data_IF_836554439890
#
_entry.id   IF_836554439890
#
_cell.length_a   1.000
_cell.length_b   1.000
_cell.length_c   1.000
_cell.angle_alpha   90.00
_cell.angle_beta   90.00
_cell.angle_gamma   90.00
#
_symmetry.space_group_name_H-M   'P 1'
#
loop_
_entity.id
_entity.type
_entity.pdbx_description
1 polymer ?
#
# COMPACT_ATOMS: atom_id res chain seq x y z
N UNK A 1 16.71 -39.46 -1.12
CA UNK A 1 15.66 -38.97 -1.39
C UNK A 1 15.14 -38.48 -0.17
N UNK A 2 14.30 -36.79 0.53
CA UNK A 2 13.96 -36.83 1.71
C UNK A 2 12.39 -37.14 1.49
N UNK A 3 12.01 -38.14 2.68
CA UNK A 3 10.81 -38.78 2.60
C UNK A 3 9.71 -37.72 2.44
N UNK A 4 9.73 -36.27 2.84
CA UNK A 4 8.42 -35.29 2.45
C UNK A 4 8.55 -35.23 1.39
N UNK A 5 9.59 -35.40 0.48
CA UNK A 5 9.70 -35.04 -1.11
C UNK A 5 8.85 -36.14 -1.94
N UNK A 6 9.54 -37.37 -1.90
CA UNK A 6 9.00 -38.80 -2.10
C UNK A 6 7.43 -39.06 -1.77
N UNK A 7 6.98 -38.41 -0.93
CA UNK A 7 5.80 -38.60 -0.54
C UNK A 7 5.16 -37.30 -1.32
N UNK A 8 5.02 -36.40 -1.51
CA UNK A 8 4.69 -35.28 -2.53
C UNK A 8 4.80 -35.90 -3.92
N UNK A 9 5.63 -36.27 -4.63
CA UNK A 9 6.05 -37.10 -5.61
C UNK A 9 4.93 -38.23 -5.87
N UNK A 10 5.05 -39.15 -4.80
CA UNK A 10 3.77 -40.20 -4.97
C UNK A 10 2.72 -40.15 -5.09
N UNK A 11 2.25 -38.30 -4.15
CA UNK A 11 0.88 -38.14 -4.23
C UNK A 11 0.56 -37.52 -5.73
N UNK A 12 1.70 -36.91 -6.31
CA UNK A 12 1.21 -35.78 -7.56
C UNK A 12 1.12 -37.13 -8.73
N UNK A 13 1.86 -38.47 -8.33
CA UNK A 13 1.91 -39.72 -9.93
C UNK A 13 0.82 -40.70 -9.36
N UNK A 14 -0.33 -40.68 -8.16
CA UNK A 14 -1.20 -41.70 -8.01
C UNK A 14 -2.33 -41.30 -9.05
N UNK A 15 -2.32 -40.47 -10.35
CA UNK A 15 -3.50 -40.37 -11.04
C UNK A 15 -2.87 -40.71 -12.66
N UNK A 16 -0.89 -40.98 -12.24
CA UNK A 16 -0.88 -41.46 -13.32
C UNK A 16 0.17 -40.53 -14.40
N UNK A 17 -0.59 -39.28 -13.90
CA UNK A 17 0.09 -37.93 -14.80
C UNK A 17 0.41 -36.56 -13.75
N UNK A 18 1.10 -35.60 -13.97
CA UNK A 18 1.72 -34.85 -13.59
C UNK A 18 1.93 -33.61 -14.38
N UNK A 19 0.82 -32.38 -13.90
CA UNK A 19 0.73 -30.94 -14.42
C UNK A 19 1.80 -30.31 -14.25
N UNK A 20 2.44 -29.12 -15.09
CA UNK A 20 2.95 -28.16 -15.17
C UNK A 20 3.28 -27.31 -13.79
N UNK A 21 2.01 -27.23 -13.36
CA UNK A 21 2.07 -26.75 -12.05
C UNK A 21 2.49 -27.50 -11.17
N UNK A 22 2.01 -28.91 -10.93
CA UNK A 22 2.35 -29.89 -9.76
C UNK A 22 3.83 -29.94 -10.08
N UNK A 23 4.30 -29.81 -11.14
CA UNK A 23 5.80 -30.00 -11.52
C UNK A 23 6.29 -28.42 -10.91
N UNK A 24 6.14 -27.60 -10.95
CA UNK A 24 6.65 -26.53 -10.34
C UNK A 24 6.82 -26.11 -9.03
N UNK A 25 5.92 -27.07 -8.30
CA UNK A 25 5.34 -26.91 -6.89
C UNK A 25 6.62 -28.00 -5.97
N UNK A 26 6.85 -29.46 -7.10
CA UNK A 26 7.76 -30.19 -7.22
C UNK A 26 9.37 -29.45 -6.83
N UNK A 27 9.69 -28.57 -7.97
CA UNK A 27 11.02 -28.11 -8.25
C UNK A 27 11.23 -26.95 -7.47
N UNK A 28 10.08 -26.37 -6.36
CA UNK A 28 10.18 -25.32 -5.38
C UNK A 28 10.51 -25.80 -3.85
N UNK A 29 9.82 -26.65 -3.82
CA UNK A 29 10.07 -27.94 -2.56
C UNK A 29 11.57 -28.70 -3.15
N UNK A 30 11.74 -29.15 -3.99
CA UNK A 30 13.16 -29.99 -4.18
C UNK A 30 14.35 -28.83 -3.88
N UNK A 31 14.15 -27.88 -4.38
CA UNK A 31 15.22 -26.52 -3.98
C UNK A 31 15.27 -26.10 -2.54
N UNK A 32 14.34 -25.88 -2.30
CA UNK A 32 13.86 -25.75 -0.76
C UNK A 32 14.78 -26.60 0.15
N UNK A 33 15.16 -28.02 -0.40
CA UNK A 33 15.72 -29.13 0.75
C UNK A 33 17.44 -29.26 -0.61
N UNK A 34 17.60 -28.32 -0.68
CA UNK A 34 18.95 -28.68 -1.73
C UNK A 34 19.26 -29.83 -2.70
N UNK A 35 17.96 -29.99 -3.11
CA UNK A 35 17.79 -30.92 -4.55
C UNK A 35 18.10 -30.39 -5.59
N UNK A 36 18.89 -31.33 -6.51
CA UNK A 36 19.21 -31.17 -7.99
C UNK A 36 17.71 -30.94 -8.62
N UNK A 37 17.38 -30.19 -9.23
CA UNK A 37 16.34 -29.72 -10.14
C UNK A 37 16.49 -30.97 -11.12
N UNK A 38 17.27 -31.09 -12.07
CA UNK A 38 17.39 -31.76 -13.13
C UNK A 38 17.21 -33.46 -12.85
N UNK A 39 18.12 -33.90 -11.53
CA UNK A 39 17.80 -34.82 -11.49
C UNK A 39 16.31 -35.63 -10.88
N UNK A 40 15.24 -34.32 -10.42
CA UNK A 40 14.15 -34.59 -9.81
C UNK A 40 13.39 -34.66 -11.33
N UNK A 41 13.24 -34.07 -12.20
CA UNK A 41 12.78 -34.19 -13.79
C UNK A 41 13.35 -35.41 -14.17
N UNK A 42 14.51 -36.29 -14.14
CA UNK A 42 14.98 -37.33 -14.39
C UNK A 42 14.07 -38.36 -14.01
N UNK A 43 14.00 -38.08 -12.44
CA UNK A 43 12.89 -39.48 -11.45
C UNK A 43 11.64 -38.85 -12.10
N UNK A 44 11.02 -37.69 -12.40
CA UNK A 44 9.47 -37.63 -12.49
C UNK A 44 9.36 -38.59 -13.48
N UNK A 45 10.04 -38.22 -14.89
CA UNK A 45 9.97 -38.79 -16.05
C UNK A 45 10.18 -40.02 -15.90
N UNK A 46 11.05 -40.63 -15.10
CA UNK A 46 11.35 -42.70 -14.84
C UNK A 46 10.14 -42.87 -14.15
N UNK A 47 9.58 -42.29 -13.24
CA UNK A 47 8.33 -42.75 -12.55
C UNK A 47 6.92 -42.74 -13.17
N UNK A 48 6.98 -41.76 -14.09
CA UNK A 48 5.78 -41.88 -15.35
C UNK A 48 6.14 -42.56 -16.43
N UNK A 49 7.48 -42.81 -17.05
CA UNK A 49 7.61 -44.15 -17.68
C UNK A 49 7.49 -45.37 -17.33
N UNK A 50 8.11 -45.77 -15.72
CA UNK A 50 7.69 -46.98 -15.43
C UNK A 50 6.27 -46.98 -15.18
N UNK A 51 5.42 -46.42 -15.21
CA UNK A 51 3.67 -46.48 -14.94
C UNK A 51 3.22 -46.94 -16.09
N UNK A 52 3.96 -46.02 -17.28
CA UNK A 52 3.45 -45.91 -18.48
C UNK A 52 3.77 -47.62 -19.55
N UNK A 53 5.29 -47.83 -18.95
CA UNK A 53 5.88 -49.08 -19.11
C UNK A 53 4.84 -50.43 -18.91
N UNK A 54 4.52 -50.56 -17.72
CA UNK A 54 3.73 -51.47 -17.10
C UNK A 54 2.50 -51.64 -18.05
N UNK A 55 2.06 -51.14 -19.47
CA UNK A 55 0.82 -51.24 -20.36
C UNK A 55 1.37 -51.19 -21.52
N UNK A 56 2.87 -51.59 -22.19
CA UNK A 56 3.06 -52.72 -22.82
C UNK A 56 2.05 -53.54 -23.74
N UNK A 57 1.19 -53.86 -24.55
CA UNK A 57 0.26 -54.87 -24.41
C UNK A 57 0.97 -56.31 -24.23
N UNK A 58 0.73 -57.11 -24.12
CA UNK A 58 0.56 -58.73 -24.45
C UNK A 58 -0.60 -58.87 -25.24
N UNK A 59 -0.46 -58.98 -26.43
CA UNK A 59 -1.86 -59.55 -27.27
C UNK A 59 -2.31 -60.61 -27.04
N UNK A 60 -3.60 -59.90 -26.52
CA UNK A 60 -4.35 -61.49 -25.62
C UNK A 60 -4.90 -62.87 -27.23
N UNK A 61 -4.09 -63.50 -27.21
CA UNK A 61 -4.60 -64.74 -28.19
C UNK A 61 -5.59 -66.08 -27.47
N UNK A 62 -6.56 -66.13 -28.33
CA UNK A 62 -6.95 -67.25 -27.67
C UNK A 62 -6.72 -68.68 -27.33
N UNK A 63 -6.59 -68.96 -26.11
CA UNK A 63 -5.72 -70.21 -26.24
C UNK A 63 -6.15 -71.42 -26.69
N UNK A 64 -7.24 -70.97 -27.33
CA UNK A 64 -7.67 -72.36 -28.17
C UNK A 64 -8.20 -72.15 -29.96
N UNK A 65 -7.95 -71.32 -30.14
CA UNK A 65 -7.82 -71.27 -31.63
C UNK A 65 -6.71 -70.26 -32.30
N UNK A 66 -5.77 -69.45 -31.01
CA UNK A 66 -5.01 -68.50 -31.68
C UNK A 66 -5.13 -67.33 -31.98
N UNK A 67 -6.55 -66.52 -32.46
CA UNK A 67 -7.04 -65.78 -32.77
C UNK A 67 -6.74 -64.49 -32.16
N UNK A 68 -6.47 -63.17 -32.56
CA UNK A 68 -6.46 -62.17 -31.86
C UNK A 68 -7.23 -61.88 -31.18
N UNK A 69 -7.45 -61.46 -30.19
CA UNK A 69 -9.02 -60.95 -29.58
C UNK A 69 -9.14 -59.63 -29.32
N UNK A 70 -9.48 -59.01 -30.24
CA UNK A 70 -9.84 -57.45 -30.20
C UNK A 70 -11.70 -57.43 -29.16
N UNK A 71 -11.22 -56.82 -28.21
CA UNK A 71 -11.94 -56.35 -27.14
C UNK A 71 -13.01 -57.35 -26.57
N UNK A 72 -13.57 -56.92 -25.45
CA UNK A 72 -15.03 -57.29 -24.61
C UNK A 72 -15.19 -58.82 -24.59
N UNK A 73 -15.33 -59.47 -25.79
CA UNK A 73 -16.00 -60.88 -25.57
C UNK A 73 -15.39 -61.64 -24.98
N UNK A 74 -16.05 -62.20 -23.67
CA UNK A 74 -15.58 -63.47 -22.78
C UNK A 74 -15.56 -64.42 -23.84
N UNK A 75 -16.11 -64.48 -24.94
CA UNK A 75 -16.29 -65.58 -25.89
C UNK A 75 -15.40 -65.65 -27.22
N UNK A 76 -14.39 -66.32 -27.81
CA UNK A 76 -13.79 -66.21 -28.88
C UNK A 76 -14.77 -66.35 -29.94
N UNK A 77 -14.91 -65.37 -30.88
CA UNK A 77 -15.57 -65.07 -31.69
C UNK A 77 -15.53 -65.97 -33.26
N UNK A 78 -13.82 -66.95 -33.05
CA UNK A 78 -13.79 -67.73 -33.66
C UNK A 78 -13.84 -69.24 -33.85
N UNK A 79 -13.92 -69.43 -32.33
CA UNK A 79 -14.17 -70.69 -31.43
C UNK A 79 -15.00 -70.85 -30.12
N UNK A 80 -15.65 -70.29 -30.20
CA UNK A 80 -16.82 -69.80 -28.99
C UNK A 80 -16.11 -70.50 -27.53
N UNK A 81 -15.10 -70.49 -26.96
CA UNK A 81 -14.10 -70.99 -26.26
C UNK A 81 -14.19 -69.33 -25.08
N UNK A 82 -14.85 -69.83 -24.05
CA UNK A 82 -15.42 -68.78 -22.77
C UNK A 82 -13.40 -68.71 -21.83
N UNK A 83 -13.49 -67.24 -21.88
CA UNK A 83 -12.08 -67.26 -21.27
C UNK A 83 -12.12 -66.82 -19.87
N UNK A 84 -11.77 -67.77 -18.86
CA UNK A 84 -12.00 -67.52 -17.13
C UNK A 84 -10.77 -66.55 -17.15
N UNK A 85 -10.90 -65.60 -16.61
CA UNK A 85 -10.26 -65.19 -16.37
C UNK A 85 -9.30 -65.02 -14.37
N UNK A 86 -8.31 -66.05 -14.74
CA UNK A 86 -7.29 -66.15 -13.53
C UNK A 86 -5.88 -65.19 -13.68
N UNK A 87 -6.14 -64.48 -12.72
CA UNK A 87 -5.22 -63.29 -12.24
C UNK A 87 -3.83 -63.52 -12.65
N UNK A 88 -3.19 -62.71 -13.96
CA UNK A 88 -1.90 -62.34 -13.21
C UNK A 88 -1.66 -61.00 -13.51
N UNK A 89 -0.92 -60.50 -12.67
CA UNK A 89 -0.13 -58.75 -12.84
C UNK A 89 -0.94 -57.80 -13.96
N UNK A 90 -1.80 -56.56 -13.28
CA UNK A 90 -1.56 -55.75 -13.33
C UNK A 90 -1.78 -55.41 -15.31
N UNK A 91 -3.07 -56.09 -15.87
CA UNK A 91 -3.70 -55.50 -16.93
C UNK A 91 -5.14 -55.11 -16.42
N UNK A 92 -5.21 -53.64 -16.79
CA UNK A 92 -6.31 -53.22 -16.46
C UNK A 92 -7.32 -53.16 -17.62
N UNK A 93 -8.52 -54.16 -17.32
CA UNK A 93 -9.49 -54.11 -18.62
C UNK A 93 -10.52 -53.31 -19.19
N UNK A 94 -10.52 -53.20 -20.14
CA UNK A 94 -11.43 -52.48 -20.82
C UNK A 94 -12.79 -51.44 -19.91
N UNK A 95 -13.53 -52.30 -19.23
CA UNK A 95 -14.30 -51.99 -18.35
C UNK A 95 -13.73 -50.62 -17.13
N UNK A 96 -12.49 -51.30 -16.57
CA UNK A 96 -11.52 -50.50 -15.87
C UNK A 96 -11.39 -49.37 -16.50
N UNK A 97 -11.05 -49.09 -17.70
CA UNK A 97 -10.52 -47.81 -18.48
C UNK A 97 -11.37 -47.14 -18.96
N UNK A 98 -12.79 -47.70 -19.16
CA UNK A 98 -13.96 -46.97 -19.41
C UNK A 98 -14.26 -46.14 -17.99
N UNK A 99 -14.54 -46.95 -17.36
CA UNK A 99 -15.21 -46.43 -15.96
C UNK A 99 -14.56 -45.46 -15.10
N UNK A 100 -13.11 -45.66 -15.42
CA UNK A 100 -11.93 -44.29 -15.40
C UNK A 100 -11.90 -43.24 -16.04
N UNK A 101 -12.02 -43.32 -17.03
CA UNK A 101 -12.43 -41.98 -18.32
C UNK A 101 -14.13 -41.44 -17.47
N UNK A 102 -15.07 -42.45 -17.15
CA UNK A 102 -16.32 -41.77 -16.74
C UNK A 102 -16.34 -41.13 -15.75
N UNK A 103 -15.54 -41.82 -14.82
CA UNK A 103 -15.11 -41.01 -13.16
C UNK A 103 -14.57 -39.75 -13.72
N UNK A 104 -13.39 -39.70 -14.16
CA UNK A 104 -13.13 -38.04 -14.77
C UNK A 104 -13.88 -37.13 -14.93
N UNK A 105 -14.58 -37.44 -16.05
CA UNK A 105 -15.76 -36.66 -16.88
C UNK A 105 -16.80 -36.39 -16.13
N UNK A 106 -17.00 -37.57 -15.32
CA UNK A 106 -18.78 -37.10 -14.03
C UNK A 106 -17.88 -36.57 -13.46
N UNK A 107 -16.73 -36.36 -12.50
CA UNK A 107 -15.69 -35.40 -11.53
C UNK A 107 -15.85 -34.33 -12.26
N UNK A 108 -15.48 -34.02 -13.32
CA UNK A 108 -15.31 -32.66 -13.89
C UNK A 108 -16.95 -31.51 -13.90
N UNK A 109 -18.00 -32.48 -13.56
CA UNK A 109 -19.68 -32.38 -13.67
C UNK A 109 -19.88 -31.66 -11.99
N UNK A 110 -19.32 -32.50 -10.96
CA UNK A 110 -19.21 -32.75 -9.85
C UNK A 110 -18.64 -30.98 -9.11
N UNK A 111 -17.93 -30.46 -9.79
CA UNK A 111 -16.74 -29.47 -9.37
C UNK A 111 -17.92 -28.09 -8.70
N UNK A 112 -18.13 -27.89 -7.06
CA UNK A 112 -18.66 -27.07 -6.97
C UNK A 112 -17.87 -25.23 -7.38
N UNK A 113 -19.29 -24.69 -7.76
CA UNK A 113 -19.10 -23.13 -7.76
C UNK A 113 -18.24 -22.61 -7.20
N UNK A 114 -16.86 -22.41 -7.09
CA UNK A 114 -16.35 -21.60 -6.63
C UNK A 114 -16.40 -20.31 -6.36
N UNK A 115 -15.26 -19.10 -5.82
CA UNK A 115 -15.69 -17.99 -5.73
C UNK A 115 -15.57 -17.28 -6.58
N UNK A 116 -15.93 -15.79 -6.65
CA UNK A 116 -15.36 -14.62 -7.93
C UNK A 116 -13.98 -14.27 -7.84
N UNK A 117 -13.50 -14.92 -6.53
CA UNK A 117 -12.02 -13.81 -6.56
C UNK A 117 -11.17 -13.67 -7.50
N UNK A 118 -10.88 -14.22 -8.73
CA UNK A 118 -10.18 -14.56 -8.92
C UNK A 118 -10.41 -13.78 -10.46
N UNK A 119 -11.85 -13.78 -10.59
CA UNK A 119 -12.54 -13.10 -11.78
C UNK A 119 -11.95 -11.61 -11.38
N UNK A 120 -12.58 -11.51 -10.05
CA UNK A 120 -12.59 -9.95 -9.53
C UNK A 120 -10.76 -9.15 -9.82
N UNK A 121 -10.00 -10.24 -8.87
CA UNK A 121 -8.56 -9.63 -9.59
C UNK A 121 -8.16 -9.54 -10.24
N UNK A 122 -8.94 -10.26 -11.85
CA UNK A 122 -8.63 -10.08 -13.35
C UNK A 122 -9.15 -9.06 -13.48
N UNK A 123 -10.56 -8.52 -13.27
CA UNK A 123 -10.71 -7.53 -13.65
C UNK A 123 -10.04 -6.21 -13.35
N UNK A 124 -9.66 -6.67 -11.99
CA UNK A 124 -9.35 -5.20 -11.41
C UNK A 124 -7.42 -5.12 -12.07
N UNK A 125 -6.87 -5.65 -12.67
CA UNK A 125 -5.54 -5.77 -13.50
C UNK A 125 -5.92 -4.99 -14.31
N UNK A 126 -7.11 -5.43 -15.36
CA UNK A 126 -7.45 -4.91 -16.73
C UNK A 126 -7.60 -3.71 -16.43
N UNK A 127 -8.38 -3.12 -15.12
CA UNK A 127 -8.89 -1.93 -15.01
C UNK A 127 -7.56 -0.56 -15.14
N UNK A 128 -6.94 -0.87 -13.82
CA UNK A 128 -5.42 -0.85 -13.63
C UNK A 128 -4.12 -0.37 -14.47
N UNK A 129 -4.37 -1.48 -15.45
CA UNK A 129 -3.20 -1.61 -16.60
C UNK A 129 -3.72 -0.85 -17.69
N UNK A 130 -5.31 -0.11 -17.35
CA UNK A 130 -5.39 0.40 -19.07
C UNK A 130 -5.80 -0.61 -19.99
N UNK A 131 -5.86 -1.96 -19.78
CA UNK A 131 -5.94 -3.06 -20.38
C UNK A 131 -4.99 -3.99 -21.59
N UNK A 132 -3.54 -3.21 -20.79
CA UNK A 132 -2.45 -3.86 -21.33
C UNK A 132 -2.08 -5.27 -20.20
N UNK A 133 -2.91 -5.47 -19.38
CA UNK A 133 -3.34 -7.05 -18.82
C UNK A 133 -4.14 -7.92 -20.08
N UNK A 134 -4.61 -7.60 -20.51
CA UNK A 134 -5.50 -8.54 -22.01
C UNK A 134 -4.92 -8.53 -22.72
N UNK A 135 -3.44 -7.94 -23.24
CA UNK A 135 -2.68 -8.33 -24.31
C UNK A 135 -1.35 -9.49 -23.55
N UNK A 136 -0.86 -9.01 -22.53
CA UNK A 136 -0.18 -9.55 -21.40
C UNK A 136 -0.64 -11.25 -21.63
N UNK A 137 -1.72 -11.24 -21.01
CA UNK A 137 -2.41 -12.64 -20.87
C UNK A 137 -3.04 -13.30 -21.54
N UNK A 138 -3.57 -12.94 -22.95
CA UNK A 138 -4.34 -13.22 -24.49
C UNK A 138 -2.94 -13.71 -25.61
N UNK A 139 -2.00 -12.62 -25.24
CA UNK A 139 -0.95 -12.40 -26.47
C UNK A 139 0.51 -13.54 -25.81
N UNK A 140 0.69 -13.17 -24.27
CA UNK A 140 2.34 -13.44 -24.76
C UNK A 140 1.85 -15.14 -24.24
N UNK A 141 0.84 -15.23 -23.12
CA UNK A 141 0.48 -16.61 -22.18
C UNK A 141 -0.43 -17.31 -22.79
N UNK A 142 -1.21 -16.64 -24.05
CA UNK A 142 -2.19 -17.23 -24.85
C UNK A 142 -3.13 -18.04 -23.66
N UNK A 143 -3.32 -17.41 -22.29
CA UNK A 143 -4.53 -17.68 -21.45
C UNK A 143 -5.49 -17.44 -21.76
N UNK A 144 -6.82 -18.09 -21.54
CA UNK A 144 -8.31 -17.42 -21.26
C UNK A 144 -8.23 -16.43 -20.15
N UNK A 145 -8.34 -15.27 -20.21
CA UNK A 145 -8.94 -14.30 -19.57
C UNK A 145 -9.60 -14.17 -18.25
N UNK A 146 -10.90 -15.09 -18.41
CA UNK A 146 -11.73 -15.33 -16.80
C UNK A 146 -11.12 -16.32 -16.67
N UNK A 147 -10.72 -17.40 -16.45
CA UNK A 147 -10.73 -18.54 -16.39
C UNK A 147 -10.46 -19.36 -14.51
N UNK A 148 -11.59 -19.10 -13.48
CA UNK A 148 -11.80 -19.61 -12.28
C UNK A 148 -10.99 -20.51 -11.86
N UNK A 149 -11.67 -21.88 -13.07
CA UNK A 149 -11.10 -23.22 -13.03
C UNK A 149 -10.21 -23.83 -13.73
N UNK A 150 -9.39 -22.75 -14.05
CA UNK A 150 -7.94 -23.06 -15.28
C UNK A 150 -7.11 -24.36 -14.68
N UNK A 151 -6.61 -24.13 -13.31
CA UNK A 151 -6.20 -25.25 -12.62
C UNK A 151 -6.76 -26.80 -12.50
N UNK A 152 -7.87 -26.59 -12.02
CA UNK A 152 -8.91 -27.72 -12.30
C UNK A 152 -9.13 -28.28 -14.06
N UNK A 153 -9.50 -27.63 -14.58
CA UNK A 153 -9.86 -27.78 -16.10
C UNK A 153 -7.99 -28.75 -16.53
N UNK A 154 -7.17 -27.57 -16.25
CA UNK A 154 -5.99 -28.25 -17.08
C UNK A 154 -5.89 -29.45 -16.53
N UNK A 155 -5.63 -29.97 -15.07
CA UNK A 155 -5.77 -31.30 -14.00
C UNK A 155 -6.63 -32.53 -15.11
N UNK A 156 -7.96 -32.08 -14.76
CA UNK A 156 -8.97 -33.22 -15.81
C UNK A 156 -8.51 -32.95 -17.24
N UNK A 157 -8.63 -32.14 -18.11
CA UNK A 157 -8.33 -31.92 -19.34
C UNK A 157 -6.83 -33.07 -19.80
N UNK A 158 -5.79 -32.87 -18.82
CA UNK A 158 -4.66 -33.92 -18.98
C UNK A 158 -4.75 -35.13 -18.58
N UNK A 159 -6.03 -35.79 -17.57
CA UNK A 159 -5.84 -37.04 -17.17
C UNK A 159 -6.84 -38.01 -17.79
N UNK A 160 -7.85 -37.11 -18.35
CA UNK A 160 -8.31 -37.67 -19.55
C UNK A 160 -8.07 -37.90 -20.85
N UNK A 161 -6.63 -36.72 -21.21
CA UNK A 161 -5.85 -37.30 -22.53
C UNK A 161 -4.89 -38.65 -22.10
N UNK A 162 -4.97 -38.54 -20.76
CA UNK A 162 -3.62 -40.01 -20.95
C UNK A 162 -4.62 -40.99 -21.08
N UNK A 163 -5.94 -41.36 -20.19
CA UNK A 163 -6.86 -42.29 -20.26
C UNK A 163 -7.38 -42.37 -21.66
N UNK A 164 -7.45 -41.56 -22.47
CA UNK A 164 -7.84 -41.37 -24.11
C UNK A 164 -6.82 -42.38 -24.62
N UNK A 165 -5.41 -41.83 -24.48
CA UNK A 165 -4.65 -41.97 -25.32
C UNK A 165 -4.33 -43.43 -24.83
N UNK A 166 -4.58 -44.02 -23.76
CA UNK A 166 -3.82 -45.09 -23.28
C UNK A 166 -5.19 -46.36 -24.25
N UNK A 167 -6.65 -45.71 -24.35
CA UNK A 167 -8.15 -46.63 -24.85
C UNK A 167 -7.53 -47.16 -26.27
N UNK A 168 -6.91 -46.07 -27.21
CA UNK A 168 -7.32 -45.65 -27.61
C UNK A 168 -5.56 -46.19 -28.75
N UNK A 169 -4.32 -46.42 -27.58
CA UNK A 169 -3.36 -47.15 -27.86
C UNK A 169 -4.23 -49.22 -27.93
N UNK A 170 -4.97 -48.99 -27.47
CA UNK A 170 -5.06 -50.44 -27.03
C UNK A 170 -6.16 -51.44 -27.72
N UNK A 171 -7.66 -50.61 -28.48
CA UNK A 171 -8.29 -50.69 -28.87
C UNK A 171 -8.65 -49.46 -29.86
N UNK A 172 -7.93 -49.04 -30.86
CA UNK A 172 -8.23 -48.30 -31.38
C UNK A 172 -8.20 -48.14 -32.83
N UNK A 173 -8.77 -49.31 -33.08
CA UNK A 173 -8.89 -49.96 -34.47
C UNK A 173 -11.18 -50.30 -34.26
N UNK A 174 -11.46 -50.13 -32.70
CA UNK A 174 -12.83 -50.58 -32.38
C UNK A 174 -13.41 -49.65 -32.63
N UNK A 175 -14.30 -49.23 -33.48
CA UNK A 175 -15.26 -48.04 -33.96
C UNK A 175 -16.08 -48.04 -33.02
N UNK A 176 -16.85 -48.89 -31.81
CA UNK A 176 -17.50 -48.42 -30.92
C UNK A 176 -16.74 -48.27 -29.85
N UNK A 177 -15.53 -48.34 -29.34
CA UNK A 177 -14.67 -47.86 -28.35
C UNK A 177 -14.32 -46.54 -28.79
N UNK A 178 -13.94 -46.21 -30.33
CA UNK A 178 -13.59 -44.84 -30.57
C UNK A 178 -14.86 -44.01 -30.80
N UNK A 179 -15.99 -44.34 -30.94
CA UNK A 179 -17.32 -43.29 -30.99
C UNK A 179 -17.58 -42.90 -28.92
N UNK A 180 -17.35 -44.06 -28.43
CA UNK A 180 -17.47 -43.54 -26.82
C UNK A 180 -16.74 -42.97 -26.44
N UNK A 181 -15.46 -43.01 -26.89
CA UNK A 181 -14.46 -41.65 -26.32
C UNK A 181 -14.19 -40.64 -26.86
N UNK A 182 -14.95 -40.31 -28.14
CA UNK A 182 -15.09 -38.76 -28.34
C UNK A 182 -16.88 -38.12 -28.20
N UNK A 183 -17.54 -39.25 -27.77
CA UNK A 183 -18.57 -38.59 -26.88
C UNK A 183 -18.08 -38.29 -25.50
N UNK A 184 -17.19 -38.99 -24.94
CA UNK A 184 -16.91 -38.30 -23.75
C UNK A 184 -16.01 -36.90 -23.35
N UNK A 185 -14.99 -37.11 -24.57
CA UNK A 185 -14.32 -36.05 -25.33
C UNK A 185 -15.25 -34.82 -25.15
N UNK A 186 -16.34 -35.02 -25.87
CA UNK A 186 -17.45 -33.92 -26.53
C UNK A 186 -18.10 -33.29 -25.41
N UNK A 187 -18.61 -34.28 -23.95
CA UNK A 187 -18.96 -33.57 -22.94
C UNK A 187 -18.25 -33.09 -22.00
N UNK A 188 -16.91 -33.13 -21.92
CA UNK A 188 -15.92 -32.86 -21.45
C UNK A 188 -15.72 -31.45 -21.63
N UNK A 189 -15.55 -31.30 -22.92
CA UNK A 189 -15.13 -29.68 -23.55
C UNK A 189 -16.22 -29.01 -23.97
N UNK A 190 -17.77 -29.54 -23.55
CA UNK A 190 -19.30 -28.95 -23.57
C UNK A 190 -19.34 -28.23 -22.36
N UNK A 191 -18.54 -28.82 -21.34
CA UNK A 191 -18.34 -28.60 -19.55
C UNK A 191 -17.70 -27.45 -19.42
N UNK A 192 -16.39 -27.45 -20.36
CA UNK A 192 -15.21 -26.59 -20.03
C UNK A 192 -15.55 -25.34 -20.51
N UNK A 193 -16.37 -25.10 -22.13
CA UNK A 193 -17.02 -24.01 -22.63
C UNK A 193 -17.69 -23.42 -22.45
N UNK A 194 -18.71 -24.02 -21.49
CA UNK A 194 -20.10 -23.48 -20.76
C UNK A 194 -19.39 -22.87 -19.54
N UNK A 195 -18.48 -23.72 -18.99
CA UNK A 195 -18.02 -22.73 -17.38
C UNK A 195 -17.15 -21.21 -18.22
N UNK A 196 -16.10 -21.61 -19.05
CA UNK A 196 -15.69 -20.33 -19.69
C UNK A 196 -16.39 -19.27 -20.37
N UNK A 197 -17.51 -19.70 -20.80
CA UNK A 197 -18.58 -18.77 -21.18
C UNK A 197 -18.93 -17.94 -20.21
N UNK A 198 -19.59 -18.86 -19.19
CA UNK A 198 -20.35 -17.86 -18.06
C UNK A 198 -18.68 -16.89 -17.28
N UNK A 199 -17.44 -17.31 -17.30
CA UNK A 199 -16.97 -16.56 -16.52
C UNK A 199 -16.34 -15.77 -17.07
N UNK A 200 -16.08 -16.04 -18.85
CA UNK A 200 -16.14 -14.44 -19.33
C UNK A 200 -17.17 -13.29 -19.56
N UNK A 201 -18.66 -13.65 -19.09
CA UNK A 201 -19.24 -12.66 -19.11
C UNK A 201 -19.47 -12.07 -17.88
N UNK A 202 -19.09 -12.89 -16.35
CA UNK A 202 -19.29 -12.44 -15.29
C UNK A 202 -17.96 -11.44 -15.24
N UNK A 203 -17.08 -11.91 -15.93
CA UNK A 203 -15.91 -10.72 -15.74
C UNK A 203 -16.00 -9.57 -16.67
N UNK A 204 -16.82 -9.18 -17.97
CA UNK A 204 -16.98 -8.13 -18.24
C UNK A 204 -17.98 -7.41 -17.40
N UNK A 205 -18.83 -7.90 -16.88
CA UNK A 205 -19.78 -7.51 -16.01
C UNK A 205 -19.30 -6.49 -15.03
N UNK A 206 -18.24 -7.45 -14.06
CA UNK A 206 -17.11 -7.03 -13.36
C UNK A 206 -16.32 -5.49 -13.92
N UNK A 207 -15.77 -6.17 -14.72
CA UNK A 207 -15.22 -4.80 -15.39
C UNK A 207 -16.06 -3.55 -15.37
N UNK A 208 -17.11 -3.77 -16.00
CA UNK A 208 -18.00 -2.60 -16.15
C UNK A 208 -18.25 -2.05 -15.04
N UNK A 209 -18.76 -3.15 -14.03
CA UNK A 209 -19.03 -2.14 -12.64
C UNK A 209 -18.22 -1.10 -12.04
N UNK A 210 -16.54 -1.99 -12.03
CA UNK A 210 -15.51 -0.96 -11.56
C UNK A 210 -15.46 0.30 -12.51
N UNK A 211 -15.82 0.25 -13.73
CA UNK A 211 -15.58 1.03 -14.51
C UNK A 211 -16.81 2.44 -14.28
N UNK A 212 -18.27 1.80 -13.73
CA UNK A 212 -19.15 2.67 -13.27
C UNK A 212 -19.18 3.35 -11.83
N UNK A 213 -18.21 2.06 -11.43
CA UNK A 213 -18.24 3.08 -9.96
C UNK A 213 -17.29 4.07 -10.27
N UNK A 214 -15.89 4.01 -10.53
CA UNK A 214 -15.19 4.57 -10.63
C UNK A 214 -15.30 6.09 -11.33
N UNK A 215 -16.44 5.63 -12.41
CA UNK A 215 -16.75 7.04 -13.06
C UNK A 215 -17.95 7.86 -12.70
N UNK A 216 -18.94 7.03 -11.73
CA UNK A 216 -19.68 7.89 -10.34
C UNK A 216 -18.70 8.21 -8.93
N UNK A 217 -17.52 7.77 -9.00
CA UNK A 217 -16.61 8.58 -7.94
C UNK A 217 -15.96 10.13 -8.47
N UNK A 218 -15.91 9.47 -9.86
CA UNK A 218 -15.00 11.20 -11.15
C UNK A 218 -16.49 12.39 -10.82
N UNK A 219 -17.77 11.76 -10.69
CA UNK A 219 -19.11 12.70 -10.76
C UNK A 219 -19.40 13.12 -9.31
N UNK A 220 -18.97 12.57 -8.55
CA UNK A 220 -19.26 12.93 -7.06
C UNK A 220 -18.43 14.14 -6.86
N UNK A 221 -19.19 15.29 -6.35
CA UNK A 221 -18.04 16.47 -6.01
C UNK A 221 -18.11 15.90 -4.37
N UNK A 222 -16.90 15.54 -4.38
CA UNK A 222 -16.36 15.39 -2.79
C UNK A 222 -16.96 16.07 -1.83
N UNK A 223 -17.64 15.73 -0.87
CA UNK A 223 -17.91 16.88 0.21
C UNK A 223 -16.65 17.28 0.64
N UNK A 224 -16.39 19.05 0.70
CA UNK A 224 -15.61 20.02 0.74
C UNK A 224 -15.09 19.28 2.25
N UNK A 225 -14.02 18.94 2.27
CA UNK A 225 -13.38 18.81 3.86
C UNK A 225 -13.84 19.23 4.62
N UNK A 226 -14.83 19.42 5.74
CA UNK A 226 -14.82 20.09 6.67
C UNK A 226 -13.78 20.94 7.10
N UNK A 227 -14.21 22.49 7.01
CA UNK A 227 -12.74 23.05 7.29
C UNK A 227 -11.50 22.45 8.13
N UNK A 228 -10.52 22.52 7.48
CA UNK A 228 -8.91 22.00 8.08
C UNK A 228 -9.30 22.30 9.69
N UNK A 229 -8.91 21.55 10.69
CA UNK A 229 -9.08 21.83 11.84
C UNK A 229 -7.55 22.53 11.83
N UNK A 230 -7.41 24.16 11.63
CA UNK A 230 -6.67 24.94 12.20
C UNK A 230 -5.33 24.65 12.64
N UNK A 231 -4.49 24.74 12.02
CA UNK A 231 -3.18 24.01 12.89
C UNK A 231 -3.22 25.18 14.02
N UNK A 232 -2.11 24.54 15.32
CA UNK A 232 -1.36 25.42 16.28
C UNK A 232 -0.89 26.57 15.59
N UNK A 233 -0.25 26.12 14.93
CA UNK A 233 0.83 27.49 14.10
C UNK A 233 -0.33 28.28 13.24
N UNK A 234 -0.85 28.10 12.33
CA UNK A 234 -2.29 29.23 12.05
C UNK A 234 -2.95 29.59 12.62
N UNK A 235 -3.78 29.39 13.89
CA UNK A 235 -3.93 29.57 15.35
C UNK A 235 -3.02 30.39 15.70
N UNK A 236 -1.97 30.61 15.79
CA UNK A 236 -0.96 31.57 16.33
C UNK A 236 -0.44 32.83 15.58
N UNK A 237 -0.26 32.53 14.44
CA UNK A 237 -0.21 33.44 13.10
C UNK A 237 -1.09 34.29 13.16
N UNK A 238 -2.68 33.58 12.85
CA UNK A 238 -3.48 34.63 13.30
C UNK A 238 -3.74 35.32 14.62
N UNK A 239 -3.59 34.80 15.48
CA UNK A 239 -4.08 35.75 16.81
C UNK A 239 -2.51 36.94 16.89
N UNK A 240 -1.82 36.88 16.26
CA UNK A 240 -0.50 37.83 16.05
C UNK A 240 -0.99 39.19 15.04
N UNK A 241 -1.29 38.12 13.86
CA UNK A 241 -2.31 39.05 12.90
C UNK A 241 -3.11 40.30 13.25
N UNK A 242 -4.27 39.66 14.31
CA UNK A 242 -5.30 40.45 14.74
C UNK A 242 -4.41 40.97 16.11
N UNK A 243 -2.85 41.20 16.41
CA UNK A 243 -2.80 42.28 17.78
C UNK A 243 -2.74 41.09 19.22
N UNK A 244 -3.90 40.28 19.15
CA UNK A 244 -4.13 39.13 20.36
C UNK A 244 -2.87 38.41 20.76
N UNK A 245 -2.13 39.20 21.09
CA UNK A 245 -0.86 38.53 22.18
C UNK A 245 -1.27 37.48 23.02
N UNK A 246 -1.97 37.52 23.77
CA UNK A 246 -2.27 36.46 25.05
C UNK A 246 -3.35 35.08 24.47
N UNK A 247 -3.83 35.64 23.28
CA UNK A 247 -4.38 34.57 22.97
C UNK A 247 -3.52 33.79 22.13
N UNK A 248 -2.46 34.42 21.21
CA UNK A 248 -1.47 34.23 20.95
C UNK A 248 -0.83 32.90 21.39
N UNK A 249 -0.24 33.44 22.81
CA UNK A 249 0.54 32.72 23.68
C UNK A 249 0.11 31.43 23.84
N UNK A 250 -1.36 31.75 23.89
CA UNK A 250 -2.01 29.97 24.65
C UNK A 250 -2.02 28.86 23.36
N UNK A 251 -2.13 29.76 22.08
CA UNK A 251 -1.74 28.77 20.83
C UNK A 251 -0.96 28.28 20.85
N UNK A 252 0.49 28.72 20.64
CA UNK A 252 2.11 28.87 20.87
C UNK A 252 2.25 27.62 21.69
N UNK A 253 1.97 27.60 22.96
CA UNK A 253 1.70 26.44 24.06
C UNK A 253 1.29 25.24 23.48
N UNK A 254 0.31 25.16 22.31
CA UNK A 254 -0.10 23.51 21.74
C UNK A 254 0.56 23.27 20.59
N UNK A 255 2.04 24.20 20.53
CA UNK A 255 2.71 23.80 19.40
C UNK A 255 3.64 22.69 19.79
N UNK A 256 4.45 21.75 19.06
CA UNK A 256 5.61 20.98 19.49
C UNK A 256 6.72 21.94 19.42
N UNK A 257 7.30 20.98 20.41
CA UNK A 257 9.10 21.64 20.06
C UNK A 257 9.81 22.00 18.80
N UNK A 258 10.38 23.14 18.69
CA UNK A 258 10.96 23.06 17.49
C UNK A 258 11.19 24.45 16.92
N UNK A 259 12.11 24.24 15.40
CA UNK A 259 12.33 25.88 14.98
C UNK A 259 10.88 27.01 14.61
N UNK A 260 10.16 26.39 13.95
CA UNK A 260 8.67 27.41 14.20
C UNK A 260 8.51 27.71 15.43
N UNK A 261 8.08 27.23 16.08
CA UNK A 261 7.42 27.54 17.39
C UNK A 261 8.64 28.41 18.25
N UNK A 262 9.85 28.16 18.37
CA UNK A 262 11.16 29.53 18.77
C UNK A 262 11.02 31.03 17.93
N UNK A 263 10.66 30.63 17.02
CA UNK A 263 10.72 32.15 15.85
C UNK A 263 9.24 32.82 16.24
N UNK A 264 8.20 32.19 16.31
CA UNK A 264 6.98 32.95 16.57
C UNK A 264 6.92 32.94 18.35
N UNK A 265 7.92 32.45 19.40
CA UNK A 265 7.99 32.91 20.53
C UNK A 265 8.83 34.14 20.69
N UNK A 266 9.79 34.36 19.92
CA UNK A 266 10.49 35.34 19.75
C UNK A 266 9.79 36.38 19.18
N UNK A 267 9.12 36.40 18.40
CA UNK A 267 8.03 37.51 17.81
C UNK A 267 7.16 37.76 18.35
N UNK A 268 6.40 37.33 19.27
CA UNK A 268 5.68 37.17 20.26
C UNK A 268 6.01 38.41 21.68
N UNK A 269 7.36 37.99 22.09
CA UNK A 269 8.26 38.86 22.74
C UNK A 269 8.30 39.75 22.45
N UNK A 270 9.23 40.32 21.01
CA UNK A 270 9.19 41.40 20.39
C UNK A 270 7.65 42.48 20.25
N UNK A 271 6.39 41.60 20.11
CA UNK A 271 4.90 42.34 20.14
C UNK A 271 4.69 42.82 21.83
N UNK A 272 5.26 41.88 22.72
CA UNK A 272 4.97 41.89 24.15
C UNK A 272 5.46 43.59 24.44
N UNK A 273 6.97 43.76 24.16
CA UNK A 273 8.05 44.57 24.95
C UNK A 273 7.19 45.55 23.92
N UNK A 274 7.25 45.93 22.50
CA UNK A 274 5.94 46.92 21.84
C UNK A 274 5.23 47.17 22.50
N UNK A 275 4.26 46.32 23.09
CA UNK A 275 2.92 46.81 23.13
C UNK A 275 2.84 47.55 24.95
N UNK A 276 3.72 47.05 26.14
CA UNK A 276 3.96 47.61 27.01
C UNK A 276 5.08 49.22 26.91
N UNK A 277 5.60 49.10 26.05
CA UNK A 277 6.32 50.52 26.14
C UNK A 277 5.31 50.95 25.04
N UNK A 278 4.72 51.00 24.48
CA UNK A 278 3.51 51.96 24.08
C UNK A 278 2.62 52.48 25.36
N UNK A 279 2.19 51.44 25.78
CA UNK A 279 1.26 51.90 27.29
C UNK A 279 2.24 52.24 28.30
N UNK A 280 3.34 53.25 27.91
CA UNK A 280 4.25 53.80 29.33
C UNK A 280 4.75 52.86 30.70
N UNK A 281 4.59 51.36 29.89
CA UNK A 281 4.78 50.46 31.22
C UNK A 281 6.41 49.74 30.78
N UNK A 282 6.87 51.05 30.97
CA UNK A 282 8.38 50.60 30.67
C UNK A 282 9.49 49.65 31.50
N UNK A 283 8.76 49.62 32.76
CA UNK A 283 9.48 48.43 33.89
C UNK A 283 8.87 46.87 33.22
N UNK A 284 7.76 46.69 32.75
CA UNK A 284 7.15 45.53 32.26
C UNK A 284 8.01 45.34 31.34
N UNK A 285 7.59 46.27 30.18
CA UNK A 285 9.02 45.64 28.82
C UNK A 285 10.11 45.98 29.34
N UNK A 286 10.96 46.01 29.86
CA UNK A 286 12.63 45.60 30.72
C UNK A 286 12.23 44.21 31.39
N UNK A 287 11.38 43.98 31.92
CA UNK A 287 11.62 42.66 32.68
C UNK A 287 11.14 41.78 31.53
N UNK A 288 10.27 42.16 30.61
CA UNK A 288 9.86 40.99 29.84
C UNK A 288 11.75 40.79 29.00
N UNK A 289 12.02 42.06 28.28
CA UNK A 289 13.69 41.76 27.75
C UNK A 289 14.49 40.54 28.78
N UNK A 290 14.15 40.79 30.06
CA UNK A 290 15.39 39.98 31.02
C UNK A 290 14.85 38.36 31.05
N UNK A 291 13.70 38.56 31.00
CA UNK A 291 13.18 36.89 31.46
C UNK A 291 13.29 36.48 30.27
N UNK A 292 13.90 36.63 28.98
CA UNK A 292 14.66 35.88 27.72
C UNK A 292 15.72 35.56 28.19
N UNK A 293 16.69 35.46 29.22
CA UNK A 293 17.65 35.55 29.15
C UNK A 293 18.66 35.42 30.88
N UNK A 294 18.65 33.95 30.87
CA UNK A 294 19.15 33.36 32.06
C UNK A 294 20.80 32.73 31.53
N UNK A 295 21.42 34.47 31.62
CA UNK A 295 22.84 34.22 31.59
C UNK A 295 23.70 35.18 32.36
N UNK A 296 24.99 35.23 31.73
CA UNK A 296 26.42 35.91 32.79
C UNK A 296 26.56 36.96 31.58
N UNK A 297 25.88 36.53 30.27
CA UNK A 297 26.52 37.36 29.21
C UNK A 297 24.56 37.89 28.49
N UNK A 298 24.90 39.13 28.21
CA UNK A 298 23.56 39.81 27.54
C UNK A 298 23.95 39.83 26.07
N UNK A 299 23.56 38.90 25.27
CA UNK A 299 24.11 39.20 23.93
C UNK A 299 23.29 40.81 23.62
N UNK A 300 23.89 41.19 22.35
CA UNK A 300 24.45 42.87 21.73
C UNK A 300 22.57 43.52 21.60
N UNK A 301 21.88 42.35 20.56
CA UNK A 301 20.74 42.88 20.36
C UNK A 301 19.78 43.00 21.27
N UNK A 302 19.40 42.49 22.69
CA UNK A 302 19.11 42.65 23.88
C UNK A 302 19.58 44.14 24.30
N UNK A 303 20.83 44.15 24.37
CA UNK A 303 21.20 45.41 24.80
C UNK A 303 20.48 46.60 24.04
N UNK A 304 20.47 46.55 23.04
CA UNK A 304 20.27 47.33 21.83
C UNK A 304 18.76 47.95 21.91
N UNK A 305 17.35 46.43 22.24
CA UNK A 305 16.31 46.56 22.76
C UNK A 305 15.94 47.57 23.97
N UNK A 306 16.84 47.12 25.05
CA UNK A 306 16.87 47.41 26.79
C UNK A 306 17.32 49.15 26.38
N UNK A 307 17.86 49.59 26.01
CA UNK A 307 18.58 50.77 25.30
C UNK A 307 17.27 51.58 24.53
N UNK A 308 16.04 51.24 23.86
CA UNK A 308 15.19 51.22 23.01
C UNK A 308 14.14 51.78 23.65
N UNK A 309 14.09 51.40 25.18
CA UNK A 309 12.85 50.90 25.62
C UNK A 309 13.21 52.09 27.02
N UNK A 310 14.80 52.10 27.26
CA UNK A 310 15.14 53.33 28.18
C UNK A 310 15.43 54.84 27.64
N UNK A 311 15.24 54.89 26.18
CA UNK A 311 15.60 56.22 25.54
C UNK A 311 14.00 56.52 25.66
N UNK A 312 13.21 55.61 25.47
CA UNK A 312 11.54 56.36 25.15
C UNK A 312 11.27 56.69 26.64
N UNK A 313 11.49 55.61 27.52
CA UNK A 313 10.76 56.25 28.96
C UNK A 313 11.59 57.40 28.99
N UNK A 314 13.15 57.44 28.88
CA UNK A 314 13.18 59.36 29.42
C UNK A 314 12.86 60.10 28.88
N UNK A 315 12.60 60.05 27.43
CA UNK A 315 11.59 60.75 26.53
C UNK A 315 10.56 61.49 26.96
N UNK A 316 9.48 59.99 27.24
CA UNK A 316 8.32 60.72 27.95
C UNK A 316 8.61 61.08 29.61
N UNK A 317 9.27 61.01 30.38
CA UNK A 317 9.85 61.49 31.68
C UNK A 317 10.06 62.97 31.01
N UNK A 318 11.02 63.14 29.83
CA UNK A 318 11.50 65.26 29.42
C UNK A 318 10.50 65.25 29.21
N UNK A 319 9.16 65.33 29.00
CA UNK A 319 8.51 65.75 28.36
C UNK A 319 7.21 66.25 29.66
N UNK A 320 7.88 65.46 30.35
CA UNK A 320 7.07 65.77 31.99
C UNK A 320 7.78 66.61 32.78
N UNK A 321 8.72 67.11 32.18
CA UNK A 321 9.96 67.89 32.80
C UNK A 321 10.35 67.08 34.37
N UNK A 322 10.34 66.05 34.33
CA UNK A 322 10.57 64.98 35.80
C UNK A 322 11.97 64.88 35.40
N UNK A 323 13.04 65.92 35.05
CA UNK A 323 14.63 65.70 34.89
C UNK A 323 15.63 64.57 36.16
N UNK A 324 14.92 64.75 37.24
CA UNK A 324 15.91 63.94 38.02
C UNK A 324 15.46 62.64 38.24
N UNK A 325 14.35 61.92 37.65
CA UNK A 325 13.64 60.34 37.35
C UNK A 325 14.44 60.16 36.73
N UNK A 326 14.15 61.22 35.36
CA UNK A 326 15.23 60.90 34.25
C UNK A 326 16.85 60.08 34.16
N UNK A 327 17.41 60.58 34.91
CA UNK A 327 18.46 60.91 35.53
C UNK A 327 18.73 59.07 36.24
N UNK A 328 17.99 59.07 37.51
CA UNK A 328 17.86 57.35 37.35
C UNK A 328 17.86 56.55 36.85
N UNK A 329 17.08 56.53 35.97
CA UNK A 329 16.59 55.60 34.61
C UNK A 329 17.47 55.69 33.79
N UNK A 330 18.75 56.29 33.32
CA UNK A 330 20.11 56.67 32.78
C UNK A 330 20.88 54.97 32.88
N UNK A 331 20.92 55.08 34.26
CA UNK A 331 21.82 54.15 34.54
C UNK A 331 21.51 52.71 34.16
N UNK A 332 20.56 52.57 34.39
CA UNK A 332 19.58 51.08 33.58
C UNK A 332 20.28 50.67 31.93
N UNK A 333 20.65 52.16 31.16
CA UNK A 333 20.97 51.97 29.78
C UNK A 333 22.61 51.61 29.72
N UNK A 334 22.75 50.93 28.53
CA UNK A 334 24.02 50.55 28.24
C UNK A 334 25.17 51.31 28.93
N UNK A 335 26.61 51.58 28.86
CA UNK A 335 27.17 52.43 28.66
C UNK A 335 27.22 53.25 27.88
N UNK A 336 27.63 52.80 26.26
CA UNK A 336 27.82 53.72 25.21
C UNK A 336 26.35 54.73 25.47
N UNK A 337 24.87 54.19 25.63
CA UNK A 337 23.86 55.29 25.63
C UNK A 337 23.70 56.19 26.27
N UNK A 338 24.23 55.59 27.73
CA UNK A 338 24.52 56.32 28.79
C UNK A 338 24.71 58.12 28.68
N UNK A 339 25.92 58.05 27.93
CA UNK A 339 26.28 59.32 27.72
C UNK A 339 25.60 60.14 26.64
N UNK A 340 24.59 59.36 25.62
CA UNK A 340 24.27 60.68 24.91
C UNK A 340 22.65 60.62 25.54
N UNK A 341 22.44 60.55 26.42
CA UNK A 341 21.04 60.36 27.39
C UNK A 341 21.34 60.89 28.22
N UNK A 342 22.18 61.26 28.91
CA UNK A 342 22.71 62.52 30.31
C UNK A 342 23.21 63.53 29.23
N UNK A 343 23.90 63.39 28.16
CA UNK A 343 23.69 65.42 27.21
C UNK A 343 22.40 65.49 26.80
N UNK A 344 21.26 64.79 26.47
CA UNK A 344 20.08 64.89 26.29
C UNK A 344 19.51 65.39 27.14
N UNK A 345 19.25 65.26 28.32
CA UNK A 345 18.77 65.60 29.73
C UNK A 345 19.19 66.95 29.87
N UNK A 346 20.58 67.13 29.83
CA UNK A 346 21.25 68.48 30.36
C UNK A 346 20.84 69.74 29.29
N UNK A 347 20.66 69.14 28.41
CA UNK A 347 20.27 70.07 27.17
C UNK A 347 18.74 70.80 27.36
N UNK A 348 17.65 69.51 27.48
CA UNK A 348 16.26 70.03 27.86
C UNK A 348 16.05 70.62 29.09
N UNK A 349 16.73 70.30 30.00
CA UNK A 349 17.26 70.92 31.29
C UNK A 349 17.31 72.14 31.34
N UNK A 350 18.16 72.87 31.11
CA UNK A 350 19.00 74.03 30.90
C UNK A 350 18.27 74.80 30.09
N UNK A 351 17.31 74.48 28.81
CA UNK A 351 16.26 74.89 27.69
C UNK A 351 14.93 75.54 28.41
N UNK A 352 14.78 74.43 29.77
CA UNK A 352 13.62 74.30 30.25
C UNK A 352 13.28 75.64 31.17
N UNK A 353 14.74 75.82 31.97
CA UNK A 353 15.07 76.53 33.00
C UNK A 353 15.21 77.89 32.25
N UNK A 354 15.87 78.17 31.03
CA UNK A 354 15.89 79.61 30.14
C UNK A 354 14.33 79.97 29.80
N UNK A 355 13.63 79.35 29.70
CA UNK A 355 11.92 79.64 29.38
C UNK A 355 11.24 80.02 30.64
N UNK A 356 11.59 79.04 31.56
CA UNK A 356 11.07 79.83 33.13
C UNK A 356 11.43 80.95 33.18
N UNK A 357 12.65 81.11 33.16
CA UNK A 357 13.48 82.99 33.69
C UNK A 357 12.85 83.65 32.93
N UNK A 358 12.59 83.76 31.22
CA UNK A 358 11.85 84.43 30.59
C UNK A 358 10.45 84.90 30.67
N UNK A 359 9.87 84.35 31.36
CA UNK A 359 8.42 84.02 31.47
C UNK A 359 8.34 84.53 32.76
N UNK A 360 9.72 84.86 33.65
CA UNK A 360 8.99 85.87 35.02
C UNK A 360 8.69 87.10 34.98
N UNK A 361 7.76 87.49 35.50
CA UNK A 361 7.42 89.09 35.73
C UNK A 361 8.16 89.69 35.67
N UNK A 362 8.87 90.69 34.70
CA UNK A 362 9.32 91.94 35.28
C UNK A 362 8.70 92.83 36.15
N UNK A 363 9.48 92.89 37.32
CA UNK A 363 8.88 93.63 38.29
C UNK A 363 8.91 95.57 37.82
N UNK A 364 7.97 95.89 36.99
CA UNK A 364 8.41 97.05 36.96
C UNK A 364 8.61 97.77 38.10
N UNK A 365 10.14 98.50 38.08
CA UNK A 365 10.28 99.06 39.34
C UNK A 365 9.47 100.60 39.87
N UNK A 366 8.61 100.48 40.53
CA UNK A 366 7.72 101.52 41.01
C UNK A 366 8.65 102.78 41.21
N UNK A 367 8.48 103.78 40.02
CA UNK A 367 9.12 105.13 40.24
C UNK A 367 8.38 106.09 41.11
N UNK A 368 9.37 106.28 42.23
CA UNK A 368 9.35 106.93 43.63
C UNK A 368 8.26 108.36 42.69
N UNK A 369 7.39 109.17 43.17
CA UNK A 369 7.24 110.54 42.80
C UNK A 369 6.86 111.22 44.43
#
# INVERSE_FOLDING_TARGET
MNTELQKLVEYALVDGYITDKEREVLRKKAQNLGFDLDELDMILDGKLYELNKSSKPKVNKCPSCGEILSGLSRVCPSCDYVLYAESTENIQTLDEMMRSLDGSVSALQAVPKTGNSKIFNSAILIVVTAGLYIIYKKVIKKEALFDRYAYINEKIIASTDSQVRNLRTKYGDDQNVNQYINERIAERDAVIAKRQKGDTVSGIITVVAIVGILFAFSKMEMPKPSKPVESAEDKTERYIKAGRIGQAKIALAEMEEGYQKDELDNLLRDLEIDSLTNAEDYDGALNVIRAGHIGAYIPYEIQDKSDIVIEQQINSLLLKAEFDKARERVVLASYVKQGELNLLIDKRESAYKNLQEQNKPTKRKKSRR
#
